data_IF_422848097564
#
_entry.id   IF_422848097564
#
_cell.length_a   1.000
_cell.length_b   1.000
_cell.length_c   1.000
_cell.angle_alpha   90.00
_cell.angle_beta   90.00
_cell.angle_gamma   90.00
#
_symmetry.space_group_name_H-M   'P 1'
#
loop_
_entity.id
_entity.type
_entity.pdbx_description
1 polymer ?
#
# COMPACT_ATOMS: atom_id res chain seq x y z
N UNK A 1 -8.11 36.17 -68.67
CA UNK A 1 -6.61 36.34 -69.45
C UNK A 1 -7.05 38.07 -69.42
N UNK A 2 -7.07 39.06 -69.09
CA UNK A 2 -5.97 39.64 -68.18
C UNK A 2 -6.73 40.71 -67.02
N UNK A 3 -6.58 40.73 -66.20
CA UNK A 3 -6.48 42.13 -64.68
C UNK A 3 -5.70 42.46 -64.40
N UNK A 4 -5.49 44.03 -64.25
CA UNK A 4 -4.24 44.47 -63.93
C UNK A 4 -4.40 44.90 -62.14
N UNK A 5 -3.89 44.41 -61.48
CA UNK A 5 -3.57 45.21 -59.53
C UNK A 5 -3.70 46.96 -59.59
N UNK A 6 -3.76 47.31 -58.85
CA UNK A 6 -3.03 48.27 -58.05
C UNK A 6 -3.66 48.15 -56.46
N UNK A 7 -2.22 48.22 -55.96
CA UNK A 7 -2.45 48.01 -54.50
C UNK A 7 -2.34 49.62 -53.67
N UNK A 8 -3.64 49.35 -52.86
CA UNK A 8 -3.30 50.72 -52.21
C UNK A 8 -2.92 50.42 -50.51
N UNK A 9 -2.07 50.92 -50.29
CA UNK A 9 -1.01 50.96 -49.00
C UNK A 9 -1.91 51.67 -47.87
N UNK A 10 -2.61 51.23 -46.71
CA UNK A 10 -3.01 51.85 -45.48
C UNK A 10 -1.74 51.57 -44.75
N UNK A 11 -1.49 53.09 -44.10
CA UNK A 11 -0.29 53.58 -42.70
C UNK A 11 -1.26 53.40 -41.61
N UNK A 12 -1.12 52.35 -41.05
CA UNK A 12 -1.48 52.43 -39.85
C UNK A 12 -0.05 52.61 -38.57
N UNK A 13 -0.33 53.10 -37.81
CA UNK A 13 0.31 53.41 -36.85
C UNK A 13 0.92 52.54 -35.56
N UNK A 14 1.54 51.79 -35.31
CA UNK A 14 1.41 50.99 -33.82
C UNK A 14 1.84 51.81 -32.59
N UNK A 15 1.25 51.78 -32.04
CA UNK A 15 1.87 52.07 -30.78
C UNK A 15 2.19 50.88 -29.80
N UNK A 16 3.44 50.26 -29.40
CA UNK A 16 4.07 49.69 -28.65
C UNK A 16 3.11 49.35 -27.22
N UNK A 17 2.54 48.11 -27.07
CA UNK A 17 1.97 47.76 -25.97
C UNK A 17 2.62 48.06 -25.00
N UNK A 18 2.84 48.62 -23.54
CA UNK A 18 3.09 48.77 -22.34
C UNK A 18 3.43 47.21 -21.72
N UNK A 19 4.70 47.01 -21.44
CA UNK A 19 4.68 46.17 -20.73
C UNK A 19 4.21 46.58 -19.21
N UNK A 20 3.12 45.09 -19.29
CA UNK A 20 2.41 44.74 -18.30
C UNK A 20 3.74 44.16 -17.07
N UNK A 21 3.51 44.66 -15.82
CA UNK A 21 4.37 44.05 -14.35
C UNK A 21 4.52 42.82 -15.06
N UNK A 22 5.76 41.92 -14.96
CA UNK A 22 5.55 40.55 -15.10
C UNK A 22 5.17 40.11 -13.62
N UNK A 23 4.16 39.48 -13.33
CA UNK A 23 3.87 39.20 -11.87
C UNK A 23 4.74 38.03 -11.57
N UNK A 24 5.34 38.07 -10.04
CA UNK A 24 6.42 37.86 -9.49
C UNK A 24 6.73 36.25 -10.09
N UNK A 25 7.56 35.91 -10.53
CA UNK A 25 8.17 33.97 -10.56
C UNK A 25 7.92 33.29 -9.22
N UNK A 26 6.93 32.94 -8.94
CA UNK A 26 7.14 32.17 -7.77
C UNK A 26 8.05 31.28 -8.13
N UNK A 27 9.26 30.96 -7.27
CA UNK A 27 10.61 30.16 -7.34
C UNK A 27 9.89 29.18 -6.52
N UNK A 28 9.54 28.37 -7.21
CA UNK A 28 9.22 26.80 -6.25
C UNK A 28 10.64 25.75 -6.87
N UNK A 29 11.69 25.52 -5.62
CA UNK A 29 11.69 24.42 -5.23
C UNK A 29 11.67 23.04 -6.03
N UNK A 30 12.48 22.36 -6.60
CA UNK A 30 12.10 20.93 -7.23
C UNK A 30 13.39 19.97 -6.61
N UNK A 31 13.31 18.76 -6.82
CA UNK A 31 13.86 17.84 -6.13
C UNK A 31 15.49 17.70 -6.98
N UNK A 32 16.27 17.88 -6.40
CA UNK A 32 18.09 17.47 -6.81
C UNK A 32 17.78 16.34 -7.66
N UNK A 33 18.50 16.49 -9.13
CA UNK A 33 19.08 15.53 -9.72
C UNK A 33 20.34 14.91 -9.85
N UNK A 34 21.26 13.89 -9.85
CA UNK A 34 22.17 13.70 -9.36
C UNK A 34 22.70 13.24 -11.07
N UNK A 35 23.81 13.96 -11.88
CA UNK A 35 24.78 13.81 -12.83
C UNK A 35 26.24 12.50 -12.56
N UNK A 36 26.17 11.67 -13.25
CA UNK A 36 27.40 10.54 -12.57
C UNK A 36 28.60 11.44 -12.03
N UNK A 37 29.25 12.34 -12.68
CA UNK A 37 29.68 13.24 -12.39
C UNK A 37 30.36 14.00 -11.22
N UNK A 38 29.20 14.09 -10.32
CA UNK A 38 28.60 14.84 -9.25
C UNK A 38 28.75 14.70 -8.04
N UNK A 39 29.17 13.18 -7.70
CA UNK A 39 29.64 12.55 -6.79
C UNK A 39 27.99 12.01 -5.91
N UNK A 40 28.16 11.21 -4.73
CA UNK A 40 27.07 10.97 -4.43
C UNK A 40 27.25 11.44 -2.44
N UNK A 41 27.97 12.24 -2.38
CA UNK A 41 28.16 12.95 -0.70
C UNK A 41 26.37 13.46 -0.33
N UNK A 42 25.82 13.14 0.44
CA UNK A 42 25.01 13.05 1.05
C UNK A 42 24.11 14.32 1.26
N UNK A 43 23.63 15.03 0.61
CA UNK A 43 22.82 16.48 0.52
C UNK A 43 21.60 16.19 0.89
N UNK A 44 20.77 16.84 1.67
CA UNK A 44 19.79 16.93 1.85
C UNK A 44 19.30 18.16 1.80
N UNK A 45 17.82 18.26 1.23
CA UNK A 45 16.68 19.18 1.28
C UNK A 45 15.54 19.15 2.15
N UNK A 46 14.69 20.04 2.70
CA UNK A 46 13.38 20.13 2.90
C UNK A 46 12.44 20.60 2.46
N UNK A 47 11.64 20.06 1.31
CA UNK A 47 10.50 21.05 1.02
C UNK A 47 9.29 20.89 1.32
N UNK A 48 8.96 22.20 1.75
CA UNK A 48 7.94 22.20 2.16
C UNK A 48 6.75 22.50 1.45
N UNK A 49 5.74 21.68 1.42
CA UNK A 49 4.52 21.76 0.17
C UNK A 49 3.18 22.21 1.50
N UNK A 50 2.23 23.17 1.35
CA UNK A 50 1.07 23.31 2.31
C UNK A 50 -0.05 23.19 1.37
N UNK A 51 -1.49 23.05 1.78
CA UNK A 51 -2.55 23.17 0.99
C UNK A 51 -2.96 24.47 0.68
N UNK A 52 -2.43 25.93 0.99
CA UNK A 52 -2.18 26.83 -0.16
C UNK A 52 -1.45 26.72 -1.41
N UNK A 53 -0.43 25.84 -1.62
CA UNK A 53 0.26 26.03 -2.47
C UNK A 53 0.71 24.41 -2.66
N UNK A 54 0.01 23.61 -3.83
CA UNK A 54 0.11 22.29 -3.32
C UNK A 54 0.81 21.72 -3.88
N UNK A 55 1.28 22.36 -5.28
CA UNK A 55 2.58 21.81 -6.16
C UNK A 55 3.73 22.59 -6.30
N UNK A 56 3.80 23.66 -5.18
CA UNK A 56 5.04 24.47 -5.19
C UNK A 56 6.15 24.08 -3.98
N UNK A 57 7.30 23.53 -3.93
CA UNK A 57 8.14 23.44 -2.98
C UNK A 57 8.79 24.31 -2.60
N UNK A 58 8.58 24.78 -1.45
CA UNK A 58 9.70 25.77 -0.77
C UNK A 58 10.68 25.24 -0.02
N UNK A 59 11.57 25.69 -0.19
CA UNK A 59 12.68 25.18 0.27
C UNK A 59 13.13 26.05 1.77
N UNK A 60 13.10 24.67 2.68
CA UNK A 60 13.37 25.42 3.87
C UNK A 60 14.40 24.74 5.02
N UNK A 61 14.93 25.81 5.71
CA UNK A 61 16.27 25.22 6.18
C UNK A 61 16.30 25.50 8.23
N UNK A 62 17.21 24.62 8.21
CA UNK A 62 17.17 24.87 9.69
C UNK A 62 17.58 26.43 10.21
N UNK A 63 18.26 27.00 9.38
CA UNK A 63 19.37 28.33 10.08
C UNK A 63 17.83 29.85 9.31
N UNK A 64 16.63 28.84 8.75
CA UNK A 64 15.53 30.26 7.72
C UNK A 64 14.54 30.36 8.79
N UNK A 65 13.88 31.22 8.68
CA UNK A 65 12.21 31.78 9.27
C UNK A 65 11.25 31.16 8.43
N UNK A 66 10.97 29.81 8.98
CA UNK A 66 9.98 28.64 8.39
C UNK A 66 8.79 29.50 8.20
N UNK A 67 8.71 30.10 9.43
CA UNK A 67 7.15 30.57 9.19
C UNK A 67 7.21 31.52 8.06
N UNK A 68 7.53 32.23 7.26
CA UNK A 68 7.60 32.94 6.43
C UNK A 68 7.42 32.18 4.96
N UNK A 69 7.46 31.16 5.13
CA UNK A 69 7.42 29.77 3.96
C UNK A 69 5.87 29.59 3.90
N UNK A 70 5.04 30.14 4.95
CA UNK A 70 3.48 29.37 4.80
C UNK A 70 3.70 27.70 5.81
N UNK A 71 4.39 27.74 6.65
CA UNK A 71 4.59 26.91 6.85
C UNK A 71 3.34 27.10 8.68
N UNK A 72 2.18 26.31 9.14
CA UNK A 72 1.73 26.68 10.19
C UNK A 72 1.79 25.48 11.08
N UNK A 73 2.45 25.99 12.42
CA UNK A 73 2.82 25.03 13.28
C UNK A 73 1.52 24.39 13.94
N UNK A 74 0.13 25.05 14.06
CA UNK A 74 -1.13 24.78 14.45
C UNK A 74 -1.48 23.43 13.49
N UNK A 75 -0.59 23.21 12.36
CA UNK A 75 -1.40 21.86 12.25
C UNK A 75 -0.37 21.13 11.96
N UNK A 76 -0.73 19.39 12.00
CA UNK A 76 -0.12 18.29 11.72
C UNK A 76 0.69 18.53 10.83
N UNK A 77 2.26 17.86 11.19
CA UNK A 77 3.14 17.43 9.96
C UNK A 77 3.37 16.29 9.34
N UNK A 78 3.77 16.31 8.55
CA UNK A 78 3.59 14.60 7.68
C UNK A 78 5.09 15.21 6.69
N UNK A 79 6.20 14.05 7.20
CA UNK A 79 7.27 13.86 6.48
C UNK A 79 7.36 12.91 5.51
N UNK A 80 7.34 13.18 4.03
CA UNK A 80 7.86 12.11 3.19
C UNK A 80 9.27 11.95 2.82
N UNK A 81 9.90 10.59 3.11
CA UNK A 81 10.98 10.29 2.54
C UNK A 81 11.13 8.90 2.22
N UNK A 82 11.82 9.64 0.79
CA UNK A 82 11.79 8.53 -0.45
C UNK A 82 13.26 7.18 0.16
N UNK A 83 13.43 6.42 -0.93
CA UNK A 83 14.44 5.42 -1.12
C UNK A 83 15.67 5.45 -1.39
N UNK A 84 16.26 4.22 -2.04
CA UNK A 84 17.35 4.48 -2.90
C UNK A 84 16.83 4.91 -4.43
N UNK A 85 18.31 5.36 -4.77
CA UNK A 85 17.72 5.84 -6.22
C UNK A 85 19.06 5.87 -7.22
N UNK A 86 18.68 4.54 -7.74
CA UNK A 86 19.83 3.89 -8.33
C UNK A 86 20.56 5.04 -9.52
N UNK A 87 19.51 5.70 -10.04
CA UNK A 87 19.70 6.52 -11.42
C UNK A 87 19.99 7.98 -11.04
N UNK A 88 19.66 8.32 -9.51
CA UNK A 88 20.00 9.75 -8.90
C UNK A 88 18.68 10.58 -9.64
N UNK A 89 17.41 10.29 -9.92
CA UNK A 89 16.82 11.25 -10.26
C UNK A 89 15.22 11.62 -9.46
N UNK A 90 15.10 11.99 -9.55
CA UNK A 90 13.24 12.40 -8.30
C UNK A 90 12.45 11.27 -8.26
N UNK A 91 11.86 10.62 -7.18
CA UNK A 91 11.04 9.68 -7.40
C UNK A 91 9.66 10.24 -8.41
N UNK A 92 9.42 9.28 -9.31
CA UNK A 92 8.08 9.62 -10.34
C UNK A 92 7.24 10.10 -9.29
N UNK A 93 6.59 9.07 -8.60
CA UNK A 93 5.64 9.09 -7.70
C UNK A 93 5.08 10.56 -6.61
N UNK A 94 6.38 11.04 -6.06
CA UNK A 94 6.24 11.77 -5.10
C UNK A 94 5.38 12.43 -5.20
N UNK A 95 5.61 13.70 -6.45
CA UNK A 95 4.37 14.55 -6.67
C UNK A 95 2.65 14.16 -6.53
N UNK A 96 2.37 13.12 -6.92
CA UNK A 96 1.55 12.49 -6.79
C UNK A 96 1.20 11.83 -5.14
N UNK A 97 2.01 11.93 -4.82
CA UNK A 97 1.90 11.60 -3.02
C UNK A 97 1.87 12.47 -2.02
N UNK A 98 2.29 13.49 -2.84
CA UNK A 98 2.42 15.28 -2.17
C UNK A 98 0.91 15.48 -2.13
N UNK A 99 0.66 15.76 -3.24
CA UNK A 99 -0.97 16.36 -3.33
C UNK A 99 -1.87 15.31 -2.91
N UNK A 100 -1.43 14.19 -3.09
CA UNK A 100 -2.50 13.57 -2.22
C UNK A 100 -2.57 13.53 -0.52
N UNK A 101 -1.82 13.66 -0.12
CA UNK A 101 -1.51 13.93 1.72
C UNK A 101 -2.49 15.16 1.96
N UNK A 102 -2.20 16.24 1.15
CA UNK A 102 -2.95 17.66 0.89
C UNK A 102 -4.20 17.75 0.48
N UNK A 103 -4.87 16.56 -0.16
CA UNK A 103 -6.01 16.50 -0.33
C UNK A 103 -6.49 15.89 1.12
N UNK A 104 -6.12 14.75 1.35
CA UNK A 104 -6.59 13.72 2.33
C UNK A 104 -6.13 14.35 3.68
N UNK A 105 -5.80 15.49 3.83
CA UNK A 105 -5.82 16.11 5.66
C UNK A 105 -5.17 17.69 5.31
N UNK A 106 -5.78 18.50 6.53
CA UNK A 106 -5.17 19.61 6.05
C UNK A 106 -3.97 19.49 7.23
N UNK A 107 -2.73 19.63 6.07
CA UNK A 107 -1.27 19.36 7.26
C UNK A 107 -0.13 20.43 6.47
N UNK A 108 1.03 20.22 7.30
CA UNK A 108 2.00 20.31 6.23
C UNK A 108 2.17 19.16 6.08
N UNK A 109 3.04 19.33 4.36
CA UNK A 109 4.26 18.08 3.77
C UNK A 109 5.31 18.33 3.61
N UNK A 110 6.41 18.04 4.11
CA UNK A 110 7.78 17.95 3.93
C UNK A 110 8.47 17.18 3.45
N UNK A 111 8.54 17.07 1.81
CA UNK A 111 9.41 16.91 1.17
C UNK A 111 10.90 16.11 1.18
N UNK A 112 11.41 14.95 1.82
CA UNK A 112 12.86 14.90 2.49
C UNK A 112 13.32 14.53 0.90
N UNK A 113 14.54 15.50 0.45
CA UNK A 113 14.97 15.35 -0.46
C UNK A 113 16.51 15.17 -0.03
N UNK A 114 16.72 13.36 -0.32
CA UNK A 114 18.57 13.03 -0.56
C UNK A 114 19.04 12.18 -1.50
N UNK A 115 18.56 12.47 -2.81
CA UNK A 115 18.87 12.14 -3.61
C UNK A 115 20.13 12.17 -3.74
N UNK A 116 21.55 13.12 -3.94
CA UNK A 116 22.76 12.81 -3.80
C UNK A 116 23.35 11.77 -3.25
N UNK A 117 22.63 11.67 -1.38
CA UNK A 117 23.07 10.54 -0.79
C UNK A 117 22.13 9.28 -0.51
N UNK A 118 21.46 8.82 -1.69
CA UNK A 118 20.59 7.68 -1.86
C UNK A 118 20.88 6.74 -3.52
N UNK A 119 21.78 7.71 -4.19
CA UNK A 119 22.32 7.48 -5.41
C UNK A 119 23.76 6.42 -5.25
N UNK A 120 23.93 5.67 -6.78
CA UNK A 120 25.17 5.04 -6.91
C UNK A 120 24.93 3.82 -6.21
N UNK A 121 25.64 3.57 -5.65
CA UNK A 121 26.31 1.60 -4.69
C UNK A 121 25.01 1.62 -3.36
N UNK A 122 24.43 1.05 -3.28
CA UNK A 122 23.74 0.81 -2.25
C UNK A 122 24.11 0.56 -1.01
N UNK A 123 25.25 -0.05 -0.88
CA UNK A 123 25.44 0.05 0.41
C UNK A 123 26.33 1.48 0.69
N UNK A 124 26.61 2.74 -0.08
CA UNK A 124 26.85 3.87 -0.14
C UNK A 124 25.38 4.59 0.63
N UNK A 125 24.20 4.56 0.15
CA UNK A 125 23.12 4.72 0.79
C UNK A 125 23.08 4.16 1.94
N UNK A 126 22.89 2.94 2.28
CA UNK A 126 22.80 2.30 3.25
C UNK A 126 23.97 3.51 4.64
N UNK A 127 24.69 3.48 4.14
CA UNK A 127 25.94 4.49 5.06
C UNK A 127 25.34 5.67 5.54
N UNK A 128 24.71 6.20 4.37
CA UNK A 128 24.39 7.69 4.75
C UNK A 128 22.31 7.50 5.35
N UNK A 129 22.01 6.27 5.89
CA UNK A 129 20.74 6.51 6.44
C UNK A 129 20.71 7.36 7.93
N UNK A 130 21.87 6.48 8.53
CA UNK A 130 21.98 7.27 9.81
C UNK A 130 22.13 8.77 9.89
N UNK A 131 23.07 9.05 9.11
CA UNK A 131 23.60 10.28 9.12
C UNK A 131 21.98 11.63 8.59
N UNK A 132 21.13 10.96 7.86
CA UNK A 132 20.21 11.74 7.39
C UNK A 132 19.27 11.72 8.06
N UNK A 133 18.97 10.74 9.36
CA UNK A 133 18.46 10.41 10.25
C UNK A 133 18.32 11.67 11.41
N UNK A 134 19.94 12.01 11.13
CA UNK A 134 20.64 13.16 12.51
C UNK A 134 20.38 14.80 11.57
N UNK A 135 20.28 15.08 10.43
CA UNK A 135 19.46 15.95 9.91
C UNK A 135 18.52 16.44 10.19
N UNK A 136 17.01 14.96 9.59
CA UNK A 136 16.13 15.12 9.95
C UNK A 136 15.99 15.19 11.59
N UNK A 137 16.26 15.02 12.54
CA UNK A 137 16.04 15.05 13.51
C UNK A 137 16.73 16.24 14.07
N UNK A 138 17.47 17.25 13.80
CA UNK A 138 17.60 18.75 14.26
C UNK A 138 16.52 19.33 13.06
N UNK A 139 16.05 19.46 11.88
CA UNK A 139 15.38 19.87 11.54
C UNK A 139 13.86 19.69 12.10
N UNK A 140 13.78 18.60 12.48
CA UNK A 140 12.38 18.28 13.47
C UNK A 140 12.01 19.38 14.84
N UNK A 141 13.94 19.06 15.64
CA UNK A 141 13.47 19.80 16.98
C UNK A 141 12.99 21.62 16.54
N UNK A 142 14.00 22.01 15.30
CA UNK A 142 13.11 23.88 15.12
C UNK A 142 11.73 23.72 15.20
N UNK A 143 10.71 22.52 14.07
CA UNK A 143 9.44 22.82 14.04
C UNK A 143 9.32 22.78 15.42
N UNK A 144 9.57 21.71 16.28
CA UNK A 144 9.16 21.33 17.70
C UNK A 144 9.29 23.01 18.64
N UNK A 145 10.45 23.67 18.33
CA UNK A 145 10.53 25.26 18.74
C UNK A 145 9.62 26.56 18.38
N UNK A 146 8.85 26.16 17.46
CA UNK A 146 7.53 26.74 16.62
C UNK A 146 6.65 26.32 17.43
N UNK A 147 6.59 25.79 17.96
CA UNK A 147 5.09 24.74 18.74
C UNK A 147 4.70 23.28 17.93
N UNK A 148 5.14 23.20 17.11
CA UNK A 148 4.55 21.62 16.48
C UNK A 148 5.12 20.73 17.85
N UNK A 149 3.69 20.02 17.82
CA UNK A 149 3.85 18.51 18.93
C UNK A 149 3.96 17.20 18.41
N UNK A 150 5.08 17.21 19.11
CA UNK A 150 6.12 15.44 18.66
C UNK A 150 4.19 14.42 18.24
N UNK A 151 3.32 14.22 18.86
CA UNK A 151 2.59 13.67 18.73
C UNK A 151 1.57 14.00 17.48
N UNK A 152 2.00 15.23 16.38
CA UNK A 152 1.16 15.66 15.29
C UNK A 152 2.39 15.53 14.22
N UNK A 153 3.91 14.85 14.53
CA UNK A 153 4.58 14.54 13.51
C UNK A 153 4.27 13.06 13.08
N UNK A 154 4.07 12.63 11.61
CA UNK A 154 4.06 11.45 10.93
C UNK A 154 4.75 11.61 9.66
N UNK A 155 5.88 10.24 9.91
CA UNK A 155 6.96 10.11 8.91
C UNK A 155 6.55 8.81 8.03
N UNK A 156 6.56 9.20 7.00
CA UNK A 156 5.89 8.09 6.09
C UNK A 156 7.21 8.04 5.38
N UNK A 157 7.77 6.60 5.21
CA UNK A 157 9.36 6.35 4.78
C UNK A 157 9.14 5.48 3.91
N UNK A 158 9.57 5.43 2.44
CA UNK A 158 9.47 4.57 1.38
C UNK A 158 10.98 3.74 1.38
N UNK A 159 10.54 2.52 1.40
CA UNK A 159 12.15 1.39 1.53
C UNK A 159 13.51 2.10 2.29
N UNK A 160 14.67 2.01 1.80
CA UNK A 160 15.53 2.71 2.93
C UNK A 160 14.72 4.02 3.73
N UNK A 161 13.94 5.19 3.66
CA UNK A 161 13.67 6.09 4.67
C UNK A 161 12.43 5.65 5.02
N UNK A 162 11.88 4.27 5.08
CA UNK A 162 11.65 3.80 6.08
C UNK A 162 12.64 3.56 7.53
N UNK A 163 13.86 3.16 7.41
CA UNK A 163 14.21 2.91 8.72
C UNK A 163 14.98 3.81 8.77
N UNK A 164 15.45 5.39 7.83
CA UNK A 164 15.53 6.81 8.45
C UNK A 164 13.97 7.35 9.07
N UNK A 165 12.93 7.28 8.85
CA UNK A 165 12.02 7.24 10.11
C UNK A 165 11.93 6.03 11.09
N UNK A 166 12.39 4.96 11.05
CA UNK A 166 12.81 4.34 12.41
C UNK A 166 14.14 5.11 13.33
N UNK A 167 15.41 5.56 12.82
CA UNK A 167 15.91 5.89 13.54
C UNK A 167 15.68 7.32 14.03
N UNK A 168 15.11 8.24 13.41
CA UNK A 168 14.64 9.93 13.20
C UNK A 168 13.71 9.55 14.92
N UNK A 169 12.57 8.08 14.96
CA UNK A 169 11.63 8.10 16.12
C UNK A 169 12.42 7.23 17.39
N UNK A 170 13.52 6.67 17.45
CA UNK A 170 14.42 5.98 18.24
C UNK A 170 14.66 7.48 18.86
N UNK A 171 16.07 8.11 17.88
CA UNK A 171 16.24 9.49 18.18
C UNK A 171 15.22 10.96 19.10
N UNK A 172 14.12 10.64 18.77
CA UNK A 172 12.75 10.91 19.79
C UNK A 172 12.25 9.86 21.13
N UNK A 173 12.89 9.04 20.85
CA UNK A 173 12.76 7.81 22.30
C UNK A 173 10.92 7.47 21.97
N UNK A 174 10.35 7.41 20.61
CA UNK A 174 9.34 6.86 20.44
C UNK A 174 8.10 7.49 20.85
N UNK A 175 8.79 9.42 21.05
CA UNK A 175 7.34 9.78 21.15
C UNK A 175 6.41 10.83 19.97
N UNK A 176 7.45 10.14 18.67
CA UNK A 176 6.21 10.69 17.61
C UNK A 176 5.15 10.42 17.02
N UNK A 177 3.90 10.69 16.61
CA UNK A 177 2.72 10.47 16.51
C UNK A 177 2.74 9.60 15.73
N UNK A 178 3.47 9.17 14.57
CA UNK A 178 3.02 7.68 13.93
C UNK A 178 4.22 7.41 12.78
N UNK A 179 4.65 6.62 12.13
CA UNK A 179 5.92 6.42 11.60
C UNK A 179 5.07 5.24 10.66
N UNK A 180 4.97 5.67 9.26
CA UNK A 180 4.47 4.55 8.14
C UNK A 180 5.74 4.20 7.33
N UNK A 181 5.40 2.67 7.97
CA UNK A 181 6.72 2.05 6.40
C UNK A 181 6.05 1.44 5.00
N UNK A 182 6.68 2.15 4.03
CA UNK A 182 5.96 1.67 2.77
C UNK A 182 7.23 0.92 2.24
N UNK A 183 6.75 -0.64 2.43
CA UNK A 183 7.79 -1.48 1.86
C UNK A 183 9.39 -1.42 2.24
N UNK A 184 9.72 -1.49 4.00
CA UNK A 184 10.89 -0.73 4.69
C UNK A 184 11.91 -1.95 3.71
N UNK A 185 13.24 -1.17 3.81
CA UNK A 185 13.97 -2.15 2.65
C UNK A 185 14.86 -3.39 3.32
N UNK A 186 14.65 -4.68 2.92
CA UNK A 186 15.62 -6.10 3.42
C UNK A 186 16.70 -6.06 3.71
N UNK A 187 17.66 -5.57 2.31
CA UNK A 187 18.65 -5.90 2.34
C UNK A 187 19.87 -4.99 4.17
N UNK A 188 20.20 -5.24 4.25
CA UNK A 188 21.04 -4.94 5.70
C UNK A 188 20.00 -4.82 6.61
N UNK A 189 18.88 -4.97 6.55
CA UNK A 189 18.17 -4.38 7.81
C UNK A 189 17.53 -5.46 8.47
N UNK A 190 17.20 -6.63 7.88
CA UNK A 190 16.47 -7.90 8.15
C UNK A 190 16.98 -8.32 9.38
N UNK A 191 18.09 -8.41 9.06
CA UNK A 191 19.71 -8.67 10.82
C UNK A 191 19.85 -7.57 11.68
N UNK A 192 19.55 -6.70 11.39
CA UNK A 192 19.93 -5.22 12.49
C UNK A 192 19.48 -5.17 13.48
N UNK A 193 19.72 -4.91 14.40
CA UNK A 193 19.10 -4.34 15.96
C UNK A 193 18.18 -3.46 15.49
N UNK A 194 17.90 -3.46 16.57
CA UNK A 194 16.29 -2.61 16.74
C UNK A 194 16.47 -1.10 16.51
N UNK A 195 17.56 -0.76 17.38
CA UNK A 195 18.33 0.92 16.87
C UNK A 195 18.99 1.16 15.89
N UNK A 196 19.14 -0.02 14.75
CA UNK A 196 19.60 0.46 13.56
C UNK A 196 18.67 0.15 12.14
N UNK A 197 16.91 0.09 12.69
CA UNK A 197 16.26 -0.28 11.77
C UNK A 197 14.52 0.35 11.94
N UNK A 198 14.04 0.13 11.21
CA UNK A 198 12.61 0.60 12.08
C UNK A 198 11.69 -0.67 13.03
N UNK A 199 11.40 -0.50 14.00
CA UNK A 199 10.71 -1.30 14.80
C UNK A 199 9.32 -0.10 15.53
N UNK A 200 8.63 -1.28 16.00
CA UNK A 200 7.45 -0.59 16.92
C UNK A 200 7.69 0.84 18.00
N UNK A 201 8.99 0.65 18.50
CA UNK A 201 9.39 1.90 19.59
C UNK A 201 9.51 3.11 19.34
N UNK A 202 9.67 3.07 17.79
CA UNK A 202 10.32 4.28 17.42
C UNK A 202 9.17 5.49 17.07
N UNK A 203 7.44 5.35 17.39
CA UNK A 203 6.44 6.09 17.33
C UNK A 203 5.38 5.72 18.30
N UNK A 204 4.76 6.50 18.87
CA UNK A 204 3.49 5.90 19.41
C UNK A 204 2.45 5.15 18.66
N UNK A 205 2.50 5.61 17.66
CA UNK A 205 2.01 4.49 16.34
C UNK A 205 3.14 3.90 15.11
N UNK A 206 3.01 2.96 14.60
CA UNK A 206 4.13 1.99 13.51
C UNK A 206 3.25 1.36 12.73
N UNK A 207 2.94 1.58 11.65
CA UNK A 207 2.58 0.32 10.63
C UNK A 207 3.82 0.16 9.62
N UNK A 208 3.56 -1.65 9.11
CA UNK A 208 4.27 -1.19 7.94
C UNK A 208 3.86 -1.62 7.24
N UNK A 209 4.02 -1.82 5.47
CA UNK A 209 3.06 -1.87 4.28
C UNK A 209 4.29 -3.04 3.55
N UNK A 210 4.08 -4.19 4.06
CA UNK A 210 5.25 -5.44 3.11
C UNK A 210 4.27 -5.72 1.66
N UNK A 211 4.94 -5.22 0.84
CA UNK A 211 4.69 -5.85 -0.85
C UNK A 211 5.91 -6.16 -1.64
N UNK A 212 7.14 -6.52 -0.72
CA UNK A 212 8.06 -6.83 -1.60
C UNK A 212 9.24 -8.23 -0.26
N UNK A 213 8.86 -8.64 0.40
CA UNK A 213 9.36 -9.18 1.25
C UNK A 213 10.07 -10.32 0.98
N UNK A 214 10.40 -10.99 -0.59
CA UNK A 214 10.75 -11.94 -0.80
C UNK A 214 12.14 -11.75 -1.72
N UNK A 215 12.40 -10.28 -1.77
CA UNK A 215 13.35 -9.56 -2.60
C UNK A 215 13.68 -8.57 -1.56
N UNK A 216 13.06 -6.94 -2.33
CA UNK A 216 13.74 -6.08 -1.58
C UNK A 216 13.12 -5.54 -0.27
N UNK A 217 12.12 -5.92 0.11
CA UNK A 217 11.44 -5.60 1.06
C UNK A 217 11.92 -6.92 2.45
N UNK A 218 12.07 -5.88 3.69
CA UNK A 218 12.27 -6.96 4.82
C UNK A 218 11.05 -7.75 5.19
N UNK A 219 11.51 -8.83 5.69
CA UNK A 219 10.73 -10.08 5.68
C UNK A 219 10.39 -10.19 7.02
N UNK A 220 10.63 -9.55 8.30
CA UNK A 220 10.25 -9.10 10.02
C UNK A 220 9.19 -8.40 9.89
N UNK A 221 8.42 -8.67 11.08
CA UNK A 221 7.62 -7.63 11.33
C UNK A 221 8.60 -6.12 11.60
N UNK A 222 7.74 -5.17 11.72
CA UNK A 222 8.33 -3.78 12.10
C UNK A 222 7.48 -2.71 12.65
N UNK A 223 6.82 -2.90 12.42
CA UNK A 223 5.25 -1.98 12.83
C UNK A 223 4.66 -2.75 14.14
N UNK A 224 3.46 -1.92 14.74
CA UNK A 224 2.63 -2.48 15.90
C UNK A 224 1.72 -3.06 15.10
N UNK A 225 1.71 -2.97 13.91
CA UNK A 225 0.56 -3.60 12.75
C UNK A 225 1.53 -3.68 11.55
N UNK A 226 1.82 -4.74 10.77
CA UNK A 226 2.10 -5.39 9.61
C UNK A 226 1.48 -5.76 8.72
N UNK A 227 1.15 -5.15 7.72
CA UNK A 227 0.60 -5.18 6.74
C UNK A 227 1.27 -6.23 5.74
N UNK A 228 0.85 -7.65 5.25
CA UNK A 228 1.37 -8.58 4.33
C UNK A 228 0.23 -8.59 3.57
N UNK A 229 0.29 -7.45 2.02
CA UNK A 229 -0.25 -7.55 0.99
C UNK A 229 0.02 -8.44 0.10
N UNK A 230 -1.22 -9.24 -0.07
CA UNK A 230 -0.91 -10.60 -1.19
C UNK A 230 -0.34 -11.73 -0.42
N UNK A 231 0.15 -11.60 0.88
CA UNK A 231 1.35 -12.69 1.65
C UNK A 231 2.48 -11.33 1.78
N UNK A 232 2.56 -10.10 1.11
CA UNK A 232 3.51 -9.32 1.42
C UNK A 232 4.81 -10.32 -0.03
N UNK A 233 4.72 -10.84 -0.84
CA UNK A 233 5.12 -11.41 -2.00
C UNK A 233 5.07 -10.69 -3.20
N UNK A 234 4.42 -11.48 -4.30
CA UNK A 234 3.95 -11.23 -5.83
C UNK A 234 3.14 -10.61 -5.78
N UNK A 235 2.85 -9.52 -6.17
CA UNK A 235 1.99 -8.86 -6.14
C UNK A 235 1.03 -8.42 -7.62
N UNK A 236 -0.44 -8.38 -7.62
CA UNK A 236 -1.31 -8.85 -8.85
C UNK A 236 -0.86 -7.67 -9.64
N UNK A 237 -0.26 -8.24 -11.06
CA UNK A 237 -0.27 -6.95 -11.73
C UNK A 237 1.43 -7.12 -12.38
N UNK A 238 2.30 -7.25 -11.28
CA UNK A 238 3.73 -7.25 -11.07
C UNK A 238 4.02 -8.10 -12.31
N UNK A 239 5.22 -8.35 -13.09
CA UNK A 239 5.98 -9.21 -13.90
C UNK A 239 6.37 -9.75 -13.17
N UNK A 240 6.13 -11.08 -13.58
CA UNK A 240 7.15 -12.14 -12.80
C UNK A 240 7.82 -13.45 -13.57
N UNK A 241 8.75 -12.26 -14.68
CA UNK A 241 9.43 -13.40 -15.51
C UNK A 241 10.57 -11.84 -15.31
N UNK A 242 12.28 -12.71 -15.00
CA UNK A 242 13.35 -11.83 -15.73
C UNK A 242 13.23 -11.00 -16.58
N UNK A 243 13.08 -11.16 -17.53
CA UNK A 243 13.22 -10.79 -18.96
C UNK A 243 12.30 -9.01 -19.01
N UNK A 244 11.57 -8.81 -18.02
CA UNK A 244 10.67 -7.59 -17.54
C UNK A 244 11.93 -6.31 -16.91
N UNK A 245 12.99 -7.14 -16.94
CA UNK A 245 14.29 -5.97 -16.68
C UNK A 245 13.79 -5.41 -15.16
N UNK A 246 14.31 -3.68 -14.85
CA UNK A 246 13.89 -3.24 -13.93
C UNK A 246 12.95 -3.34 -13.38
N UNK A 247 11.33 -3.40 -13.87
CA UNK A 247 10.16 -3.92 -13.92
C UNK A 247 9.83 -4.70 -13.02
N UNK A 248 10.96 -5.91 -13.32
CA UNK A 248 10.85 -7.14 -12.36
C UNK A 248 11.19 -6.90 -10.82
N UNK A 249 12.18 -6.41 -11.09
CA UNK A 249 12.62 -5.94 -9.67
C UNK A 249 11.73 -5.09 -8.95
N UNK A 250 11.16 -3.98 -9.18
CA UNK A 250 10.84 -2.48 -7.92
C UNK A 250 9.14 -2.40 -8.10
N UNK A 251 8.47 -3.63 -9.21
CA UNK A 251 6.75 -3.12 -9.42
C UNK A 251 6.54 -3.83 -7.93
N UNK A 252 6.85 -4.97 -7.20
CA UNK A 252 6.01 -4.91 -6.23
C UNK A 252 6.92 -3.95 -5.03
N UNK A 253 7.61 -3.92 -5.09
CA UNK A 253 8.32 -2.66 -3.85
C UNK A 253 7.53 -1.51 -3.98
N UNK A 254 7.29 -0.97 -5.08
CA UNK A 254 6.65 0.32 -5.18
C UNK A 254 4.91 0.02 -5.07
N UNK A 255 4.83 -1.06 -4.99
CA UNK A 255 3.44 -1.35 -4.81
C UNK A 255 2.63 -0.89 -3.49
N UNK A 256 3.60 -0.75 -2.07
CA UNK A 256 3.36 -0.16 -0.97
C UNK A 256 2.73 1.31 -1.31
N UNK A 257 3.80 2.11 -2.24
CA UNK A 257 3.21 3.40 -2.08
C UNK A 257 1.99 4.04 -3.01
N UNK A 258 1.78 2.67 -4.51
CA UNK A 258 0.42 2.78 -5.08
C UNK A 258 -0.78 2.61 -3.96
N UNK A 259 -0.92 1.65 -2.86
CA UNK A 259 -1.23 0.98 -2.23
C UNK A 259 -1.94 2.63 -0.71
N UNK A 260 -0.69 3.37 -0.82
CA UNK A 260 -1.22 4.23 0.07
C UNK A 260 -1.80 5.22 -0.01
N UNK A 261 -1.43 5.32 -1.61
CA UNK A 261 -1.92 6.66 -2.15
C UNK A 261 -3.07 6.37 -2.48
N UNK A 262 -3.54 4.77 -3.17
CA UNK A 262 -5.11 4.77 -3.07
C UNK A 262 -5.87 4.87 -2.11
N UNK A 263 -5.62 4.47 -0.98
CA UNK A 263 -6.15 4.41 0.21
C UNK A 263 -6.48 5.68 1.03
N UNK A 264 -5.96 6.97 0.61
CA UNK A 264 -5.83 8.29 1.02
C UNK A 264 -6.80 9.22 -0.28
N UNK A 265 -6.82 8.25 -1.69
CA UNK A 265 -7.57 8.86 -2.42
C UNK A 265 -9.03 8.26 -2.56
N UNK A 266 -9.24 6.90 -2.50
CA UNK A 266 -10.07 6.19 -2.93
C UNK A 266 -11.18 5.49 -1.37
N UNK A 267 -12.35 5.50 -1.16
CA UNK A 267 -13.20 4.99 -0.31
C UNK A 267 -12.91 3.54 -0.35
N UNK A 268 -11.64 2.56 -1.19
CA UNK A 268 -11.27 1.32 -0.76
C UNK A 268 -11.45 0.91 0.07
N UNK A 269 -11.80 -0.18 0.86
CA UNK A 269 -11.72 -0.81 2.33
C UNK A 269 -10.52 -0.97 3.31
N UNK A 270 -9.47 -1.52 1.64
CA UNK A 270 -8.28 -1.97 2.66
C UNK A 270 -8.01 -2.49 3.83
N UNK A 271 -9.41 -3.26 4.04
CA UNK A 271 -9.65 -4.08 5.36
C UNK A 271 -8.35 -5.27 5.29
N UNK A 272 -7.95 -5.42 6.47
CA UNK A 272 -7.01 -6.38 6.65
C UNK A 272 -7.41 -7.32 8.09
N UNK A 273 -6.65 -8.65 8.00
CA UNK A 273 -7.43 -9.70 9.03
C UNK A 273 -5.97 -10.18 9.65
N UNK A 274 -6.18 -10.16 11.01
CA UNK A 274 -5.15 -10.75 12.02
C UNK A 274 -4.91 -12.01 11.67
N UNK A 275 -3.68 -12.56 10.95
CA UNK A 275 -3.64 -13.96 11.38
C UNK A 275 -1.60 -14.27 11.47
N UNK A 276 -1.97 -16.24 11.74
CA UNK A 276 -0.78 -16.38 12.40
C UNK A 276 0.27 -16.16 11.15
N UNK A 277 -0.25 -16.70 9.64
CA UNK A 277 0.76 -16.43 8.50
C UNK A 277 -0.18 -16.85 7.07
N UNK A 278 0.25 -15.95 5.81
CA UNK A 278 -1.05 -15.81 4.79
C UNK A 278 -1.30 -17.16 4.93
N UNK A 279 -0.69 -18.09 4.71
CA UNK A 279 -1.57 -19.97 3.77
C UNK A 279 -2.53 -20.16 5.80
N UNK A 280 -2.52 -19.51 6.54
CA UNK A 280 -3.68 -19.83 7.29
C UNK A 280 -5.11 -18.69 7.21
N UNK A 281 -4.46 -17.27 6.71
CA UNK A 281 -5.68 -16.32 6.06
C UNK A 281 -6.06 -16.76 4.70
N UNK A 282 -5.59 -17.39 4.13
CA UNK A 282 -6.52 -18.12 2.45
C UNK A 282 -7.12 -19.46 2.83
N UNK A 283 -6.34 -19.98 4.12
CA UNK A 283 -7.31 -21.10 4.74
C UNK A 283 -8.48 -21.02 5.21
N UNK A 284 -9.03 -19.94 5.12
CA UNK A 284 -10.31 -19.40 6.02
C UNK A 284 -10.03 -19.56 8.08
N UNK A 285 -8.86 -19.44 8.75
CA UNK A 285 -8.76 -19.68 9.63
C UNK A 285 -8.68 -18.15 10.49
N UNK A 286 -8.96 -17.01 9.88
CA UNK A 286 -9.11 -15.68 10.65
C UNK A 286 -10.26 -14.89 9.85
N UNK A 287 -11.57 -15.04 10.10
CA UNK A 287 -12.43 -14.34 9.79
C UNK A 287 -12.74 -13.67 10.68
N UNK A 288 -12.43 -12.73 11.53
CA UNK A 288 -12.55 -11.50 12.15
C UNK A 288 -11.50 -10.75 12.21
N UNK A 289 -11.41 -10.22 13.12
CA UNK A 289 -10.58 -8.82 13.81
C UNK A 289 -10.64 -8.58 15.01
N UNK A 290 -11.47 -9.69 15.81
CA UNK A 290 -12.08 -9.05 17.57
C UNK A 290 -10.51 -9.11 18.03
N UNK A 291 -9.67 -10.09 18.28
CA UNK A 291 -8.50 -10.31 18.46
C UNK A 291 -7.55 -9.90 17.70
N UNK A 292 -6.55 -8.66 17.87
CA UNK A 292 -6.56 -7.84 18.90
C UNK A 292 -7.35 -6.25 19.00
N UNK A 293 -8.00 -5.98 17.47
CA UNK A 293 -8.75 -4.89 17.31
C UNK A 293 -10.03 -4.86 17.99
N UNK A 294 -10.40 -5.63 19.16
CA UNK A 294 -11.69 -5.57 19.79
C UNK A 294 -12.94 -5.68 18.63
N UNK A 295 -13.41 -4.45 17.96
CA UNK A 295 -14.50 -4.02 17.07
C UNK A 295 -14.35 -3.58 15.53
N UNK A 296 -13.31 -3.23 14.93
CA UNK A 296 -13.08 -2.79 13.99
C UNK A 296 -11.57 -3.38 12.93
N UNK A 297 -11.68 -4.50 11.84
CA UNK A 297 -10.50 -4.74 11.19
C UNK A 297 -9.41 -2.92 11.00
N UNK A 298 -8.41 -3.60 11.07
CA UNK A 298 -7.06 -2.70 10.87
C UNK A 298 -7.81 -2.91 9.49
N UNK A 299 -7.13 -0.62 8.54
CA UNK A 299 -7.48 -0.67 7.53
C UNK A 299 -5.70 0.32 7.29
N UNK A 300 -5.05 0.12 6.01
CA UNK A 300 -4.54 1.23 5.58
C UNK A 300 -5.11 2.49 5.36
N UNK A 301 -4.13 3.38 5.26
CA UNK A 301 -4.40 4.84 5.16
C UNK A 301 -4.47 6.11 6.21
N UNK A 302 -5.67 6.98 6.81
CA UNK A 302 -5.09 7.44 7.60
C UNK A 302 -5.81 7.40 8.72
N UNK A 303 -4.85 7.80 10.44
CA UNK A 303 -5.46 7.27 11.42
C UNK A 303 -6.92 7.08 12.10
N UNK A 304 -7.70 8.21 12.02
CA UNK A 304 -8.85 8.40 11.91
C UNK A 304 -9.63 7.51 11.06
N UNK A 305 -9.32 7.06 10.13
CA UNK A 305 -9.91 5.49 9.19
C UNK A 305 -9.03 3.98 9.65
N UNK A 306 -7.99 4.52 10.05
CA UNK A 306 -7.18 2.98 11.03
C UNK A 306 -8.09 2.85 12.06
N UNK A 307 -8.93 1.60 11.92
CA UNK A 307 -9.93 1.59 13.25
C UNK A 307 -8.70 1.06 14.20
N UNK A 308 -7.74 1.13 15.02
CA UNK A 308 -6.49 0.86 15.36
C UNK A 308 -6.83 1.58 17.15
N UNK A 309 -8.30 1.29 17.38
CA UNK A 309 -8.47 1.83 19.11
C UNK A 309 -7.74 0.34 19.87
N UNK A 310 -6.35 0.44 19.85
CA UNK A 310 -5.87 -0.78 20.67
C UNK A 310 -5.17 -0.29 21.88
N UNK A 311 -5.93 -0.45 23.32
CA UNK A 311 -5.39 -0.64 24.05
C UNK A 311 -5.18 -1.61 25.22
N UNK A 312 -3.88 -2.00 25.19
CA UNK A 312 -2.20 -1.12 24.81
C UNK A 312 -2.52 -1.89 23.69
N UNK A 313 -1.96 -1.13 22.77
CA UNK A 313 -0.93 -1.62 21.75
C UNK A 313 -0.15 -2.65 21.72
N UNK A 314 -0.19 -3.65 20.61
CA UNK A 314 0.22 -4.81 20.30
C UNK A 314 1.38 -4.62 19.98
N UNK A 315 2.29 -5.43 20.80
CA UNK A 315 3.73 -5.20 20.44
C UNK A 315 4.12 -4.94 18.76
N UNK A 316 3.55 -6.17 17.85
CA UNK A 316 3.65 -6.43 16.85
C UNK A 316 2.43 -7.81 16.15
N UNK A 317 1.62 -7.18 14.98
CA UNK A 317 0.90 -7.68 14.64
C UNK A 317 0.80 -7.93 13.19
N UNK A 318 0.53 -9.30 12.92
CA UNK A 318 0.80 -9.68 11.01
C UNK A 318 -0.52 -9.31 10.64
N UNK A 319 -1.17 -8.88 9.69
CA UNK A 319 -2.40 -8.71 8.99
C UNK A 319 -2.20 -9.10 7.70
N UNK A 320 -2.94 -9.53 7.27
CA UNK A 320 -3.27 -9.84 5.61
C UNK A 320 -4.58 -9.14 5.00
N UNK A 321 -4.51 -9.03 3.82
CA UNK A 321 -5.20 -9.03 2.78
C UNK A 321 -4.86 -9.25 1.65
N UNK A 322 -5.85 -9.14 0.33
CA UNK A 322 -5.80 -9.39 -0.92
C UNK A 322 -5.72 -8.19 -1.63
N UNK A 323 -5.11 -7.65 -3.19
CA UNK A 323 -6.04 -6.40 -3.72
C UNK A 323 -5.81 -7.30 -5.09
N UNK A 324 -6.95 -6.10 -6.05
CA UNK A 324 -6.74 -6.48 -7.52
C UNK A 324 -5.26 -5.89 -8.25
N UNK A 325 -5.05 -5.97 -9.21
CA UNK A 325 -3.94 -5.56 -10.10
C UNK A 325 -3.18 -4.11 -10.17
N UNK A 326 -4.73 -3.68 -9.89
CA UNK A 326 -4.81 -2.59 -10.84
C UNK A 326 -5.33 -1.32 -9.72
N UNK A 327 -4.86 -0.24 -9.76
CA UNK A 327 -5.64 1.28 -9.18
C UNK A 327 -6.74 1.13 -9.32
N UNK A 328 -8.20 0.85 -8.44
CA UNK A 328 -7.67 1.79 -7.14
C UNK A 328 -7.62 0.39 -6.20
N UNK A 329 -7.17 -0.60 -6.84
CA UNK A 329 -6.76 -2.40 -5.66
C UNK A 329 -7.88 -2.90 -4.81
N UNK A 330 -8.76 -2.02 -4.99
CA UNK A 330 -10.16 -2.45 -4.33
C UNK A 330 -10.71 -3.75 -4.38
N UNK A 331 -11.03 -5.06 -3.05
CA UNK A 331 -11.44 -6.00 -2.75
C UNK A 331 -12.32 -6.13 -1.74
N UNK A 332 -13.37 -6.86 -2.07
CA UNK A 332 -14.09 -7.27 -0.62
C UNK A 332 -13.92 -9.02 -0.64
N UNK A 333 -13.33 -9.33 0.72
CA UNK A 333 -13.16 -10.46 1.41
C UNK A 333 -14.40 -11.38 1.77
N UNK A 334 -14.36 -12.43 1.34
CA UNK A 334 -15.22 -13.69 1.56
C UNK A 334 -15.12 -15.01 1.76
N UNK A 335 -15.30 -15.44 2.98
CA UNK A 335 -15.36 -17.35 2.97
C UNK A 335 -15.55 -17.31 2.19
N UNK A 336 -15.78 -18.78 1.50
CA UNK A 336 -16.04 -19.68 0.82
C UNK A 336 -15.80 -20.84 1.37
N UNK A 337 -16.95 -21.82 1.19
CA UNK A 337 -16.97 -23.13 2.24
C UNK A 337 -17.66 -24.16 1.30
N UNK A 338 -16.98 -25.42 1.34
CA UNK A 338 -17.68 -26.86 1.12
C UNK A 338 -17.72 -28.14 1.42
N UNK A 339 -19.18 -28.50 1.87
CA UNK A 339 -19.39 -29.16 2.59
C UNK A 339 -19.70 -30.82 1.74
N UNK A 340 -18.85 -31.64 2.49
CA UNK A 340 -18.91 -32.87 1.64
C UNK A 340 -20.59 -33.97 2.06
N UNK A 341 -21.36 -34.37 1.13
CA UNK A 341 -21.78 -35.58 2.38
C UNK A 341 -21.36 -36.59 2.89
N UNK A 342 -20.27 -37.03 2.22
CA UNK A 342 -19.94 -37.83 2.57
C UNK A 342 -17.88 -37.68 2.52
N UNK A 343 -17.49 -38.14 3.46
CA UNK A 343 -16.16 -38.89 3.70
C UNK A 343 -15.26 -38.73 2.55
N UNK A 344 -14.13 -38.50 2.31
CA UNK A 344 -13.38 -39.34 1.27
C UNK A 344 -11.73 -39.84 1.84
N UNK A 345 -11.73 -40.81 1.11
CA UNK A 345 -10.32 -41.42 1.57
C UNK A 345 -9.07 -40.04 0.72
N UNK A 346 -8.90 -39.29 0.62
CA UNK A 346 -8.22 -38.46 -0.30
C UNK A 346 -8.80 -37.20 -0.26
N UNK A 347 -7.68 -36.20 -0.31
CA UNK A 347 -7.58 -34.67 -0.28
C UNK A 347 -8.88 -34.56 -1.74
N UNK A 348 -9.58 -33.24 -1.35
CA UNK A 348 -10.50 -33.42 -2.34
C UNK A 348 -9.96 -31.81 -2.54
N UNK A 349 -9.88 -30.90 -4.04
CA UNK A 349 -9.56 -29.84 -4.26
C UNK A 349 -10.66 -29.38 -5.45
N UNK A 350 -10.95 -28.46 -5.00
CA UNK A 350 -12.13 -27.51 -5.22
C UNK A 350 -11.87 -26.24 -5.85
N UNK A 351 -12.23 -25.90 -7.32
CA UNK A 351 -12.15 -24.29 -7.55
C UNK A 351 -13.34 -23.46 -7.40
N UNK A 352 -13.24 -22.32 -6.72
CA UNK A 352 -14.25 -21.42 -6.47
C UNK A 352 -14.39 -20.74 -7.54
N UNK A 353 -14.89 -19.84 -8.79
CA UNK A 353 -15.01 -18.53 -9.12
C UNK A 353 -16.14 -17.81 -8.86
N UNK A 354 -15.88 -16.46 -8.87
CA UNK A 354 -17.11 -15.48 -8.61
C UNK A 354 -17.02 -14.71 -9.47
N UNK A 355 -18.11 -14.24 -10.07
CA UNK A 355 -18.22 -13.95 -11.40
C UNK A 355 -19.32 -12.49 -11.31
N UNK A 356 -18.96 -11.75 -11.83
CA UNK A 356 -19.62 -10.43 -11.73
C UNK A 356 -19.30 -9.68 -13.24
N UNK A 357 -20.43 -8.76 -13.54
CA UNK A 357 -20.67 -8.40 -15.27
C UNK A 357 -19.30 -8.62 -15.73
N UNK A 358 -17.90 -8.12 -15.65
CA UNK A 358 -17.18 -8.06 -15.77
C UNK A 358 -15.66 -8.34 -15.22
N UNK A 359 -15.38 -8.72 -14.02
CA UNK A 359 -14.57 -9.38 -12.91
C UNK A 359 -14.74 -10.51 -12.57
N UNK A 360 -13.90 -11.56 -12.71
CA UNK A 360 -13.51 -12.76 -12.09
C UNK A 360 -12.48 -12.96 -10.66
N UNK A 361 -13.55 -14.05 -9.93
CA UNK A 361 -11.95 -13.80 -9.03
C UNK A 361 -12.19 -15.31 -8.81
N UNK A 362 -11.07 -16.11 -8.52
CA UNK A 362 -10.88 -17.77 -8.14
C UNK A 362 -10.06 -17.65 -6.46
N UNK A 363 -10.95 -19.16 -6.11
CA UNK A 363 -10.00 -19.53 -4.77
C UNK A 363 -9.90 -20.78 -4.95
N UNK A 364 -8.95 -21.42 -4.58
CA UNK A 364 -8.86 -23.02 -4.54
C UNK A 364 -8.85 -23.30 -3.15
N UNK A 365 -9.70 -24.50 -2.58
CA UNK A 365 -9.95 -24.59 -1.69
C UNK A 365 -9.65 -26.39 -1.41
N UNK A 366 -9.47 -27.05 -0.11
CA UNK A 366 -8.73 -28.38 -0.03
C UNK A 366 -9.60 -28.99 0.83
N UNK A 367 -10.34 -29.83 0.81
CA UNK A 367 -10.84 -30.75 1.93
C UNK A 367 -9.76 -32.10 1.98
N UNK A 368 -9.42 -31.97 3.39
CA UNK A 368 -8.53 -32.85 3.97
C UNK A 368 -9.21 -34.46 3.73
N UNK A 369 -8.35 -35.33 2.97
CA UNK A 369 -9.13 -37.18 3.86
C UNK A 369 -9.78 -37.00 5.06
N UNK A 370 -10.95 -38.01 4.79
CA UNK A 370 -11.77 -38.03 6.06
C UNK A 370 -12.44 -37.04 6.35
N UNK A 371 -12.19 -35.28 6.23
CA UNK A 371 -12.93 -34.55 6.27
C UNK A 371 -14.04 -34.31 5.55
N UNK A 372 -15.22 -33.26 6.11
CA UNK A 372 -15.90 -33.20 5.39
C UNK A 372 -16.28 -31.68 4.40
N UNK A 373 -15.27 -30.61 5.29
CA UNK A 373 -15.43 -29.24 5.18
C UNK A 373 -14.16 -28.84 4.54
N UNK A 374 -14.02 -28.35 3.33
CA UNK A 374 -12.85 -27.13 3.02
C UNK A 374 -13.40 -25.97 3.24
N UNK A 375 -12.76 -25.30 3.40
CA UNK A 375 -12.24 -23.36 3.50
C UNK A 375 -11.59 -22.61 3.26
N UNK A 376 -11.74 -21.43 2.63
CA UNK A 376 -10.81 -20.37 2.21
C UNK A 376 -11.30 -19.39 1.72
N UNK A 377 -10.31 -18.29 1.93
CA UNK A 377 -10.55 -16.86 1.59
C UNK A 377 -10.72 -16.99 0.21
N UNK A 378 -11.70 -15.78 -0.51
CA UNK A 378 -11.68 -15.41 -1.84
C UNK A 378 -11.97 -13.88 -1.80
N UNK A 379 -11.24 -12.75 -2.47
CA UNK A 379 -11.06 -11.77 -2.79
C UNK A 379 -11.60 -11.23 -4.18
N UNK A 380 -12.94 -10.38 -4.24
CA UNK A 380 -13.35 -9.88 -5.42
C UNK A 380 -13.85 -8.58 -5.68
N UNK A 381 -13.42 -7.84 -6.62
CA UNK A 381 -13.48 -6.20 -6.59
C UNK A 381 -14.43 -5.63 -6.13
N UNK A 382 -16.33 -6.05 -6.30
CA UNK A 382 -17.07 -5.85 -6.11
C UNK A 382 -17.85 -7.04 -4.92
N UNK A 383 -18.72 -6.16 -4.35
CA UNK A 383 -18.91 -6.22 -2.45
C UNK A 383 -19.85 -7.64 -3.21
N UNK A 384 -19.81 -9.11 -2.40
CA UNK A 384 -20.67 -9.93 -2.24
C UNK A 384 -22.24 -9.77 -3.17
N UNK A 385 -22.58 -9.14 -2.58
CA UNK A 385 -24.41 -8.91 -3.35
C UNK A 385 -24.38 -8.29 -4.46
N UNK A 386 -23.21 -8.31 -5.35
CA UNK A 386 -22.87 -8.17 -6.61
C UNK A 386 -22.63 -9.06 -7.45
N UNK A 387 -22.13 -9.78 -6.77
CA UNK A 387 -21.77 -11.26 -7.48
C UNK A 387 -23.06 -11.91 -8.02
N UNK A 388 -23.11 -12.69 -9.33
CA UNK A 388 -24.47 -12.71 -10.58
C UNK A 388 -24.08 -14.19 -10.39
N UNK A 389 -22.62 -14.85 -10.17
CA UNK A 389 -22.63 -16.26 -10.40
C UNK A 389 -21.85 -16.87 -9.53
N UNK A 390 -21.76 -18.16 -9.40
CA UNK A 390 -20.98 -18.90 -8.81
C UNK A 390 -20.16 -20.02 -9.75
N UNK A 391 -18.99 -20.42 -9.89
CA UNK A 391 -18.79 -21.54 -10.61
C UNK A 391 -17.95 -22.40 -9.75
N UNK A 392 -18.17 -23.82 -9.79
CA UNK A 392 -17.40 -24.68 -9.31
C UNK A 392 -16.78 -25.74 -9.61
N UNK A 393 -15.37 -26.45 -9.70
CA UNK A 393 -15.02 -27.24 -10.38
C UNK A 393 -13.89 -28.17 -9.10
N UNK A 394 -14.50 -29.56 -9.24
CA UNK A 394 -13.96 -30.42 -8.37
C UNK A 394 -12.81 -31.21 -9.45
N UNK A 395 -11.59 -30.77 -9.03
CA UNK A 395 -10.53 -31.16 -9.84
C UNK A 395 -10.17 -33.18 -9.51
N UNK A 396 -9.95 -33.75 -10.66
CA UNK A 396 -9.27 -35.07 -10.47
C UNK A 396 -7.71 -35.06 -9.82
N UNK A 397 -7.54 -36.25 -9.39
CA UNK A 397 -6.25 -36.01 -8.96
C UNK A 397 -5.78 -37.31 -10.17
N UNK A 398 -4.31 -37.27 -10.76
CA UNK A 398 -4.19 -37.91 -11.72
C UNK A 398 -3.34 -38.84 -11.27
N UNK A 399 -3.44 -39.52 -10.44
CA UNK A 399 -3.43 -41.16 -9.89
C UNK A 399 -3.56 -41.95 -10.82
N UNK A 400 -2.75 -43.01 -11.83
CA UNK A 400 -3.53 -44.05 -12.80
C UNK A 400 -4.20 -45.25 -11.82
N UNK A 401 -3.86 -45.21 -10.65
CA UNK A 401 -3.98 -47.13 -10.11
C UNK A 401 -4.98 -47.31 -9.19
N UNK A 402 -6.18 -45.77 -8.84
CA UNK A 402 -7.28 -46.60 -8.66
C UNK A 402 -9.09 -46.05 -9.38
N UNK A 403 -9.79 -46.80 -9.14
CA UNK A 403 -10.94 -46.37 -9.35
C UNK A 403 -11.80 -45.64 -8.39
N UNK A 404 -11.40 -44.04 -8.17
CA UNK A 404 -11.81 -43.50 -7.28
C UNK A 404 -13.27 -43.00 -7.79
N UNK A 405 -13.67 -42.51 -6.97
CA UNK A 405 -15.55 -41.84 -7.37
C UNK A 405 -14.76 -40.50 -7.93
N UNK A 406 -15.79 -39.98 -9.35
CA UNK A 406 -15.11 -39.45 -9.97
C UNK A 406 -16.53 -37.99 -10.13
N UNK A 407 -17.84 -38.07 -8.95
CA UNK A 407 -18.62 -37.49 -8.73
C UNK A 407 -18.43 -37.01 -7.06
N UNK A 408 -18.76 -35.65 -6.57
CA UNK A 408 -18.71 -35.68 -5.31
C UNK A 408 -20.13 -35.06 -5.37
N UNK A 409 -20.90 -34.81 -3.88
CA UNK A 409 -22.40 -34.19 -3.81
C UNK A 409 -22.07 -33.25 -2.23
N UNK A 410 -22.32 -31.87 -2.50
CA UNK A 410 -21.98 -31.36 -0.96
C UNK A 410 -22.55 -30.09 -0.76
N UNK A 411 -22.71 -29.53 0.00
CA UNK A 411 -23.24 -27.81 0.10
C UNK A 411 -22.35 -26.53 -0.33
N UNK A 412 -22.52 -25.91 -1.17
CA UNK A 412 -21.60 -24.68 -0.91
C UNK A 412 -22.13 -23.40 -0.27
N UNK A 413 -21.86 -22.76 0.32
CA UNK A 413 -21.52 -21.43 1.32
C UNK A 413 -20.66 -20.79 1.40
N UNK A 414 -21.28 -19.68 1.13
CA UNK A 414 -20.59 -18.17 1.70
C UNK A 414 -20.75 -17.21 2.33
N UNK A 415 -19.68 -16.23 3.07
CA UNK A 415 -20.32 -15.12 3.59
C UNK A 415 -19.04 -14.21 3.61
N UNK A 416 -19.45 -12.72 3.72
CA UNK A 416 -18.59 -11.71 3.44
C UNK A 416 -17.89 -11.69 4.93
N UNK A 417 -16.63 -11.09 4.68
CA UNK A 417 -15.35 -10.84 5.91
C UNK A 417 -15.91 -9.47 6.34
N UNK A 418 -15.59 -9.06 7.94
CA UNK A 418 -15.83 -10.23 8.88
C UNK A 418 -16.69 -10.50 9.17
N UNK A 419 -16.26 -12.09 9.47
CA UNK A 419 -17.82 -12.91 9.96
C UNK A 419 -18.00 -12.79 11.75
N UNK A 420 -18.52 -11.90 11.88
CA UNK A 420 -18.73 -11.57 13.55
C UNK A 420 -20.19 -12.15 13.69
N UNK A 421 -20.93 -12.92 13.00
CA UNK A 421 -22.02 -13.60 13.23
C UNK A 421 -22.39 -14.69 12.06
N UNK A 422 -22.56 -15.68 12.84
CA UNK A 422 -23.12 -16.97 11.39
C UNK A 422 -24.36 -16.66 10.68
N UNK A 423 -24.87 -15.52 11.18
CA UNK A 423 -26.40 -15.17 10.18
C UNK A 423 -25.79 -14.47 9.01
N UNK A 424 -24.91 -13.63 8.51
CA UNK A 424 -24.56 -13.35 7.40
C UNK A 424 -23.95 -14.76 6.27
N UNK A 425 -23.87 -15.94 6.67
CA UNK A 425 -23.54 -17.21 6.15
C UNK A 425 -24.75 -17.38 4.70
N UNK A 426 -24.54 -17.05 3.67
CA UNK A 426 -25.61 -17.75 2.64
C UNK A 426 -25.01 -18.88 2.03
N UNK A 427 -26.12 -20.23 2.13
CA UNK A 427 -25.59 -21.82 1.22
C UNK A 427 -26.76 -21.62 0.27
N UNK A 428 -25.84 -22.86 -0.97
CA UNK A 428 -26.82 -23.30 -1.64
C UNK A 428 -28.53 -23.75 -0.89
N UNK A 429 -29.67 -24.08 -1.64
CA UNK A 429 -30.67 -24.42 -0.77
C UNK A 429 -30.24 -25.85 -0.73
N UNK A 430 -30.04 -26.66 -2.15
CA UNK A 430 -30.02 -27.70 -2.49
C UNK A 430 -28.45 -28.11 -2.57
N UNK A 431 -28.11 -29.48 -2.10
CA UNK A 431 -26.67 -29.96 -2.52
C UNK A 431 -26.41 -29.77 -4.06
N UNK A 432 -25.39 -29.60 -4.12
CA UNK A 432 -24.80 -29.45 -5.74
C UNK A 432 -23.64 -31.31 -6.37
N UNK A 433 -23.79 -31.34 -7.25
CA UNK A 433 -23.34 -32.53 -7.56
C UNK A 433 -21.97 -32.27 -8.88
N UNK A 434 -21.04 -32.32 -8.08
CA UNK A 434 -19.44 -31.87 -9.00
C UNK A 434 -19.01 -32.91 -9.72
N UNK A 435 -18.84 -33.41 -10.89
CA UNK A 435 -18.07 -34.14 -11.74
C UNK A 435 -16.96 -33.85 -11.45
N UNK A 436 -16.04 -34.95 -11.79
CA UNK A 436 -14.20 -34.42 -11.89
C UNK A 436 -14.01 -33.46 -13.01
N UNK A 437 -12.83 -32.67 -12.98
CA UNK A 437 -12.79 -31.68 -13.98
C UNK A 437 -14.32 -31.28 -14.63
N UNK A 438 -15.10 -31.25 -14.30
CA UNK A 438 -16.74 -29.98 -15.20
C UNK A 438 -16.42 -29.09 -14.17
N UNK A 439 -16.78 -28.08 -14.93
CA UNK A 439 -17.11 -26.92 -14.06
C UNK A 439 -18.63 -26.66 -14.15
N UNK A 440 -19.58 -26.76 -13.37
CA UNK A 440 -20.63 -26.36 -13.17
C UNK A 440 -20.56 -24.69 -12.53
N UNK A 441 -21.76 -23.98 -12.82
CA UNK A 441 -22.11 -22.68 -12.95
C UNK A 441 -23.73 -22.73 -12.47
N UNK A 442 -23.45 -21.77 -10.86
CA UNK A 442 -25.09 -21.53 -9.69
C UNK A 442 -25.39 -20.09 -10.11
N UNK A 443 -26.11 -19.51 -9.96
CA UNK A 443 -26.45 -18.20 -10.03
C UNK A 443 -26.35 -17.96 -8.20
N UNK A 444 -25.82 -16.75 -8.01
CA UNK A 444 -25.85 -16.20 -6.47
C UNK A 444 -26.35 -15.01 -6.35
N UNK A 445 -27.98 -15.06 -5.26
CA UNK A 445 -29.08 -14.34 -4.80
C UNK A 445 -28.42 -13.50 -3.55
N UNK A 446 -27.79 -12.39 -3.72
CA UNK A 446 -27.93 -11.96 -2.36
C UNK A 446 -28.06 -10.63 -2.06
N UNK A 447 -29.16 -9.98 -1.00
CA UNK A 447 -29.11 -8.56 -1.07
C UNK A 447 -28.79 -7.71 -0.82
N UNK A 448 -27.98 -7.03 -1.54
CA UNK A 448 -27.23 -5.55 -0.89
C UNK A 448 -28.00 -5.29 0.29
N UNK A 449 -27.64 -5.40 1.31
CA UNK A 449 -28.32 -4.29 2.50
C UNK A 449 -27.72 -2.91 2.96
#
# INVERSE_FOLDING_TARGET
>A
MTSPWIFLVFLFVFFPPGDAPSTPQKMCTDFQNVNLLQGTNLKVQFLLFTPLDPSCGKLVQENSDIQNSGFNATLGTKLLIHGFRALGTKPSWIDKFIGTLLRAANANVIAVDWVYGSTGVYFSAVGNVVKLGLEISRFLRKLLELGVPESSIHIIGVSLGAHVGGIVGHLYKGQLGRITGLDPAGPEYTKASLEERLDPGDALFVEAIHTDADNLGIRIPVGHVDYFVNGGQDQPGCPTFIHAGYSYLICDHMRAVHLYISALENSCPFVAFPCVNYKAFLAGQCLDCFNPFLLSCPRIGLMEQSSVKIEPLPKEVKVFLLTTAQAPYCVHHSLVEFYLQEPRNKDTLISITFLSSNVTSLAKITIPRQELQGKGVIAHANPQCQINQVKLKFHSSHRVWRKDRTTIVGKFCTAPLPVNDNKKMVCFPEPVTLQASVTVSFDLKITCV
#
